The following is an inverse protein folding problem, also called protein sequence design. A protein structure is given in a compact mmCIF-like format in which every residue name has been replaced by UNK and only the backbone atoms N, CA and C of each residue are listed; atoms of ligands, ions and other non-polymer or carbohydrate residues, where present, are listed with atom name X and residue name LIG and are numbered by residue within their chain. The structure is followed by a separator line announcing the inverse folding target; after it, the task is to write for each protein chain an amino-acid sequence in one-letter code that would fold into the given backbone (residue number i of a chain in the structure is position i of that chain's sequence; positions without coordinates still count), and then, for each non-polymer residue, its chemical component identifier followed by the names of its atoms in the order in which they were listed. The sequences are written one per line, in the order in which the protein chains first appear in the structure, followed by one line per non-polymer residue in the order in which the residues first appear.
data_IF_886959020434
#
_entry.id   IF_886959020434
#
_cell.length_a   1.000
_cell.length_b   1.000
_cell.length_c   1.000
_cell.angle_alpha   90.00
_cell.angle_beta   90.00
_cell.angle_gamma   90.00
#
_symmetry.space_group_name_H-M   'P 1'
#
loop_
_entity.id
_entity.type
_entity.pdbx_description
1 polymer ?
#
# COMPACT_ATOMS: atom_id res chain seq x y z
N UNK A 1 17.40 3.96 19.08
CA UNK A 1 16.05 4.66 18.34
C UNK A 1 14.88 3.24 18.70
N UNK A 2 13.53 3.48 19.32
CA UNK A 2 12.71 2.46 19.47
C UNK A 2 12.02 2.93 18.28
N UNK A 3 10.77 2.24 18.09
CA UNK A 3 9.56 2.34 17.40
C UNK A 3 8.70 3.50 17.37
N UNK A 4 8.28 3.89 18.84
CA UNK A 4 7.77 5.12 19.07
C UNK A 4 8.47 6.17 19.06
N UNK A 5 10.03 6.59 19.13
CA UNK A 5 10.91 7.65 19.32
C UNK A 5 10.92 8.15 17.69
N UNK A 6 11.12 6.70 17.18
CA UNK A 6 11.05 7.02 15.56
C UNK A 6 9.52 7.86 14.72
N UNK A 7 8.58 7.56 15.20
CA UNK A 7 7.41 7.66 14.79
C UNK A 7 7.25 9.09 15.35
N UNK A 8 7.17 9.52 16.38
CA UNK A 8 7.87 10.73 17.46
C UNK A 8 8.78 11.86 16.33
N UNK A 9 8.96 11.50 15.55
CA UNK A 9 10.33 12.13 15.35
C UNK A 9 9.32 12.88 13.62
N UNK A 10 8.67 12.01 13.13
CA UNK A 10 8.34 12.04 11.94
C UNK A 10 7.65 13.32 11.81
N UNK A 11 7.77 13.76 10.66
CA UNK A 11 7.06 15.16 10.54
C UNK A 11 5.36 14.76 10.65
N UNK A 12 5.25 15.70 11.63
CA UNK A 12 3.39 15.74 12.22
C UNK A 12 2.15 15.70 10.94
N UNK A 13 2.66 16.83 10.21
CA UNK A 13 1.56 16.75 8.96
C UNK A 13 1.09 16.10 7.94
N UNK A 14 1.94 15.08 7.36
CA UNK A 14 1.47 13.78 6.80
C UNK A 14 2.16 12.62 7.42
N UNK A 15 3.05 11.71 7.29
CA UNK A 15 3.90 10.82 7.57
C UNK A 15 3.24 10.26 9.01
N UNK A 16 3.37 10.91 10.24
CA UNK A 16 2.58 10.54 11.04
C UNK A 16 0.89 10.10 10.69
N UNK A 17 0.41 11.54 10.14
CA UNK A 17 -1.24 11.09 10.33
C UNK A 17 -1.47 9.97 9.42
N UNK A 18 -0.63 9.40 8.54
CA UNK A 18 -0.70 8.21 7.30
C UNK A 18 -0.98 7.09 7.95
N UNK A 19 0.55 7.04 9.09
CA UNK A 19 0.91 5.92 10.01
C UNK A 19 -0.41 5.94 11.36
N UNK A 20 -1.04 6.38 11.68
CA UNK A 20 -1.84 6.68 12.41
C UNK A 20 -3.44 6.33 11.98
N UNK A 21 -3.80 6.21 10.90
CA UNK A 21 -4.81 6.30 9.94
C UNK A 21 -4.69 4.55 10.01
N UNK A 22 -3.32 3.97 8.93
CA UNK A 22 -3.27 2.62 9.01
C UNK A 22 -3.21 1.74 10.29
N UNK A 23 -2.83 2.25 11.02
CA UNK A 23 -2.95 1.37 12.98
C UNK A 23 -4.24 1.31 12.85
N UNK A 24 -5.02 2.67 12.66
CA UNK A 24 -6.47 2.82 13.05
C UNK A 24 -7.37 1.65 11.80
N UNK A 25 -7.36 1.77 10.86
CA UNK A 25 -7.77 0.91 9.36
C UNK A 25 -7.52 -0.77 9.74
N UNK A 26 -6.62 -1.21 10.78
CA UNK A 26 -6.04 -2.78 10.83
C UNK A 26 -6.25 -2.78 12.39
N UNK A 27 -6.55 -1.97 13.00
CA UNK A 27 -7.15 -2.18 14.89
C UNK A 27 -5.41 -2.59 15.63
N UNK A 28 -4.12 -2.46 14.49
CA UNK A 28 -2.89 -2.84 15.45
C UNK A 28 -2.15 -1.37 15.21
N UNK A 29 -1.11 -1.74 15.86
CA UNK A 29 0.09 -1.36 16.14
C UNK A 29 1.15 -1.19 14.82
N UNK A 30 1.96 -0.58 14.33
CA UNK A 30 2.66 -0.90 13.64
C UNK A 30 3.85 -1.45 14.41
N UNK A 31 4.71 -2.78 13.88
CA UNK A 31 5.11 -3.47 14.19
C UNK A 31 6.52 -3.54 14.15
N UNK A 32 7.49 -3.26 13.00
CA UNK A 32 8.64 -2.73 12.48
C UNK A 32 8.32 -1.52 11.78
N UNK A 33 9.51 -0.83 12.17
CA UNK A 33 10.29 0.05 11.31
C UNK A 33 11.88 -0.27 10.71
N UNK A 34 12.09 -0.65 9.52
CA UNK A 34 13.16 -0.84 8.70
C UNK A 34 14.01 0.03 8.27
N UNK A 35 15.23 0.31 8.06
CA UNK A 35 15.90 1.14 6.80
C UNK A 35 16.39 0.17 5.81
N UNK A 36 16.25 0.73 4.71
CA UNK A 36 16.18 0.30 3.39
C UNK A 36 18.05 0.17 2.72
N UNK A 37 18.59 1.13 3.58
CA UNK A 37 20.25 1.14 3.03
C UNK A 37 20.54 2.27 2.23
N UNK A 38 19.26 2.75 1.83
CA UNK A 38 19.36 4.16 0.90
C UNK A 38 18.87 4.91 1.10
N UNK A 39 18.18 5.51 2.61
CA UNK A 39 18.43 6.34 3.43
C UNK A 39 16.49 6.22 3.55
N UNK A 40 15.94 5.48 2.96
CA UNK A 40 14.68 5.35 3.33
C UNK A 40 14.38 4.22 4.32
N UNK A 41 12.86 4.24 4.47
CA UNK A 41 12.49 3.51 5.81
C UNK A 41 11.50 2.94 5.27
N UNK A 42 10.91 1.89 5.58
CA UNK A 42 9.66 1.00 6.03
C UNK A 42 8.86 0.36 7.13
N UNK A 43 7.72 1.08 6.94
CA UNK A 43 7.05 0.88 8.60
C UNK A 43 6.06 -0.29 7.61
N UNK A 44 5.92 -1.52 8.41
CA UNK A 44 4.88 -2.78 8.75
C UNK A 44 3.87 -2.76 9.44
N UNK A 45 2.63 -2.93 8.78
CA UNK A 45 1.55 -3.13 9.55
C UNK A 45 0.97 -4.74 9.07
N UNK A 46 0.82 -5.46 10.34
CA UNK A 46 0.27 -7.18 9.97
C UNK A 46 -1.25 -6.89 10.47
N UNK A 47 -2.07 -7.65 9.22
CA UNK A 47 -3.45 -7.93 10.06
C UNK A 47 -3.64 -9.46 10.82
N UNK A 48 -4.45 -9.69 10.70
CA UNK A 48 -4.65 -11.07 11.52
C UNK A 48 -3.30 -12.09 11.50
N UNK A 49 -3.49 -12.75 10.20
CA UNK A 49 -2.44 -13.74 9.99
C UNK A 49 -1.11 -12.86 9.20
N UNK A 50 -1.19 -12.34 8.45
CA UNK A 50 -0.18 -12.03 7.31
C UNK A 50 -0.12 -10.24 7.26
N UNK A 51 1.02 -9.72 6.65
CA UNK A 51 1.53 -8.06 6.58
C UNK A 51 0.49 -7.89 5.14
N UNK A 52 -0.63 -6.61 6.11
CA UNK A 52 -1.76 -6.14 5.34
C UNK A 52 -1.25 -4.89 4.68
N UNK A 53 -0.37 -4.07 5.47
CA UNK A 53 -0.12 -3.07 4.77
C UNK A 53 1.59 -2.48 5.63
N UNK A 54 1.93 -1.89 3.92
CA UNK A 54 3.79 -1.48 4.04
C UNK A 54 3.83 0.52 3.59
N UNK A 55 4.18 1.16 4.95
CA UNK A 55 4.30 2.61 4.22
C UNK A 55 5.63 3.12 4.17
N UNK A 56 6.00 3.25 2.94
CA UNK A 56 7.38 3.70 2.20
C UNK A 56 7.51 5.33 2.69
N UNK A 57 8.76 5.20 3.77
CA UNK A 57 8.84 6.81 3.97
C UNK A 57 9.85 7.04 3.22
N UNK A 58 10.77 8.04 2.37
CA UNK A 58 11.86 9.03 2.03
C UNK A 58 12.38 9.90 2.44
N UNK A 59 13.39 10.17 3.23
CA UNK A 59 13.81 11.40 4.02
C UNK A 59 12.73 12.11 4.92
N UNK A 60 11.85 11.19 5.32
CA UNK A 60 10.92 11.40 6.63
C UNK A 60 9.30 11.90 5.68
N UNK A 61 8.99 11.57 4.92
CA UNK A 61 8.15 11.68 3.84
C UNK A 61 7.29 10.50 3.08
N UNK A 62 5.66 10.51 3.43
CA UNK A 62 5.37 8.66 2.69
C UNK A 62 5.48 9.30 1.23
N UNK A 63 6.23 8.17 0.99
CA UNK A 63 6.16 7.94 -0.76
C UNK A 63 5.41 7.09 -1.38
N UNK A 64 4.62 6.31 -0.69
CA UNK A 64 3.86 5.36 -1.14
C UNK A 64 3.00 4.07 0.17
N UNK A 65 2.32 3.67 -0.27
CA UNK A 65 1.86 2.90 0.29
C UNK A 65 1.39 1.36 -0.23
N UNK A 66 1.63 0.39 0.69
CA UNK A 66 1.53 -1.15 -0.05
C UNK A 66 -0.10 -1.68 0.57
N UNK A 67 -0.81 -1.98 0.31
CA UNK A 67 -1.98 -2.48 1.25
C UNK A 67 -1.86 -4.36 -0.04
N UNK A 68 -2.14 -5.57 1.09
CA UNK A 68 -2.16 -6.65 0.17
C UNK A 68 -2.52 -7.64 1.42
N UNK A 69 -2.68 -9.29 1.27
CA UNK A 69 -3.45 -9.77 1.75
C UNK A 69 -3.53 -9.51 3.27
N UNK A 70 -4.88 -9.10 4.13
CA UNK A 70 -4.99 -8.58 5.68
C UNK A 70 -5.79 -7.19 5.48
N UNK A 71 -5.60 -6.51 4.69
CA UNK A 71 -6.14 -5.07 4.78
C UNK A 71 -7.52 -5.49 4.21
N UNK A 72 -8.34 -5.25 5.00
CA UNK A 72 -9.86 -5.11 5.23
C UNK A 72 -10.54 -4.17 4.23
N UNK A 73 -10.24 -2.89 4.20
CA UNK A 73 -10.79 -1.99 3.41
C UNK A 73 -10.48 -1.92 2.10
N UNK A 74 -11.47 -1.04 1.27
CA UNK A 74 -11.23 -0.57 0.02
C UNK A 74 -10.14 0.62 -0.14
N UNK A 75 -9.05 0.81 -1.03
CA UNK A 75 -8.57 2.09 -1.20
C UNK A 75 -9.27 2.45 -2.91
N UNK A 76 -10.06 3.71 -2.91
CA UNK A 76 -10.72 4.17 -3.76
C UNK A 76 -12.17 3.54 -4.14
N UNK A 77 -12.62 2.10 -3.14
CA UNK A 77 -13.38 1.27 -4.22
C UNK A 77 -12.89 -0.49 -4.56
N UNK A 78 -11.52 -0.39 -4.51
CA UNK A 78 -11.01 -1.59 -5.27
C UNK A 78 -10.22 -2.40 -3.60
N UNK A 79 -11.11 -3.62 -3.33
CA UNK A 79 -10.24 -4.37 -2.32
C UNK A 79 -9.38 -5.22 -3.03
N UNK A 80 -8.40 -5.87 -1.68
CA UNK A 80 -7.67 -6.79 -2.01
C UNK A 80 -8.64 -8.46 -2.10
N UNK A 81 -8.51 -9.22 -2.86
CA UNK A 81 -9.52 -10.48 -3.62
C UNK A 81 -10.85 -10.26 -4.47
N UNK A 82 -10.55 -8.61 -4.90
CA UNK A 82 -11.41 -8.02 -5.92
C UNK A 82 -10.85 -9.17 -7.40
N UNK A 83 -11.66 -9.04 -7.72
CA UNK A 83 -11.27 -9.57 -9.51
C UNK A 83 -11.37 -8.01 -10.29
N UNK A 84 -9.87 -8.66 -11.35
CA UNK A 84 -9.55 -7.74 -11.87
C UNK A 84 -10.61 -7.03 -12.71
N UNK A 85 -11.54 -7.38 -13.38
CA UNK A 85 -12.63 -7.34 -14.09
C UNK A 85 -13.53 -5.73 -13.58
N UNK A 86 -13.68 -6.54 -12.01
CA UNK A 86 -14.44 -5.80 -10.85
C UNK A 86 -14.07 -4.32 -10.47
N UNK A 87 -12.25 -4.45 -10.81
CA UNK A 87 -11.64 -2.89 -11.35
C UNK A 87 -11.88 -2.56 -12.15
N UNK A 88 -12.34 -2.89 -13.27
CA UNK A 88 -12.22 -1.41 -14.26
C UNK A 88 -13.62 -1.18 -14.54
N UNK A 89 -14.97 -2.16 -13.63
CA UNK A 89 -16.15 -1.32 -13.69
C UNK A 89 -16.07 -0.01 -12.51
N UNK A 90 -14.93 -0.48 -11.27
CA UNK A 90 -15.01 0.63 -10.39
C UNK A 90 -13.73 2.05 -10.71
N UNK A 91 -12.69 1.74 -11.14
CA UNK A 91 -11.87 2.46 -11.40
C UNK A 91 -12.15 3.07 -13.12
N UNK A 92 -12.92 2.28 -14.02
CA UNK A 92 -12.65 2.61 -16.36
C UNK A 92 -11.60 1.65 -16.19
N UNK A 93 -11.26 1.57 -17.55
CA UNK A 93 -9.92 1.21 -18.13
C UNK A 93 -8.48 1.96 -17.56
N UNK A 94 -7.47 0.63 -16.90
CA UNK A 94 -5.79 1.81 -17.11
C UNK A 94 -5.91 2.32 -18.14
N UNK A 95 -4.59 3.30 -17.77
CA UNK A 95 -4.32 4.25 -18.10
C UNK A 95 -3.19 4.52 -19.21
N UNK A 96 -2.86 3.22 -18.91
CA UNK A 96 -1.30 2.88 -19.45
C UNK A 96 -0.94 0.96 -19.18
N UNK A 97 -0.70 0.56 -20.10
CA UNK A 97 0.24 -0.71 -20.11
C UNK A 97 1.72 -0.52 -18.37
N UNK A 98 1.86 -1.41 -18.21
CA UNK A 98 2.79 -1.64 -17.06
C UNK A 98 4.44 -1.96 -18.63
N UNK A 99 5.02 -1.43 -18.21
CA UNK A 99 6.55 -1.08 -19.33
C UNK A 99 7.09 -2.17 -19.52
N UNK A 100 7.17 -2.97 -18.71
CA UNK A 100 8.40 -4.70 -18.95
C UNK A 100 7.53 -5.72 -18.58
N UNK A 101 7.87 -7.19 -18.61
CA UNK A 101 7.53 -7.99 -17.90
C UNK A 101 6.90 -8.40 -16.31
N UNK A 102 6.05 -8.70 -16.09
CA UNK A 102 5.55 -8.91 -14.75
C UNK A 102 4.71 -10.27 -14.69
N UNK A 103 5.06 -10.85 -13.33
CA UNK A 103 4.12 -12.37 -13.27
C UNK A 103 2.56 -11.71 -13.40
N UNK A 104 2.31 -10.61 -12.48
CA UNK A 104 0.73 -9.82 -12.97
C UNK A 104 0.53 -9.35 -13.39
N UNK A 105 -0.71 -9.59 -13.61
CA UNK A 105 -1.21 -8.19 -14.24
C UNK A 105 -1.16 -7.25 -13.51
N UNK A 106 -0.67 -6.14 -14.50
CA UNK A 106 -0.61 -4.29 -13.68
C UNK A 106 -1.48 -3.56 -14.24
N UNK A 107 -2.76 -3.20 -13.64
CA UNK A 107 -3.20 -2.10 -13.82
C UNK A 107 -2.35 -0.99 -13.40
N UNK A 108 -2.47 0.34 -14.06
CA UNK A 108 -1.67 1.78 -14.06
C UNK A 108 -3.07 2.33 -13.98
N UNK A 109 -3.28 3.79 -13.23
CA UNK A 109 -3.66 5.03 -13.12
C UNK A 109 -3.08 6.08 -12.72
N UNK A 110 -3.08 7.02 -13.44
CA UNK A 110 -2.13 7.96 -12.86
C UNK A 110 -2.66 9.15 -12.22
N UNK A 111 -4.18 9.48 -12.30
CA UNK A 111 -5.10 10.19 -12.35
C UNK A 111 -6.13 9.87 -11.02
N UNK A 112 -7.00 10.70 -10.47
CA UNK A 112 -6.43 12.15 -10.05
C UNK A 112 -5.03 12.16 -9.41
N UNK A 113 -4.70 10.75 -8.37
CA UNK A 113 -3.60 10.64 -7.85
C UNK A 113 -3.09 9.09 -8.32
N UNK A 114 -1.82 8.75 -8.50
CA UNK A 114 -1.28 7.36 -8.76
C UNK A 114 -2.01 6.18 -8.02
N UNK A 115 -2.32 5.21 -8.65
CA UNK A 115 -2.47 3.85 -8.58
C UNK A 115 -2.25 2.93 -8.81
N UNK A 116 -1.03 1.84 -8.59
CA UNK A 116 -1.12 0.71 -9.26
C UNK A 116 -1.94 -0.30 -8.69
N UNK A 117 -2.21 -1.61 -9.80
CA UNK A 117 -3.09 -2.50 -9.08
C UNK A 117 -2.78 -4.12 -9.77
N UNK A 118 -2.09 -4.42 -8.40
CA UNK A 118 -1.62 -5.50 -8.85
C UNK A 118 -2.35 -7.14 -9.12
N UNK A 119 -3.20 -7.87 -9.98
CA UNK A 119 -3.69 -8.70 -9.71
C UNK A 119 -3.24 -9.73 -10.40
N UNK A 120 -3.30 -10.87 -9.76
CA UNK A 120 -2.69 -12.14 -10.15
C UNK A 120 -3.31 -13.19 -11.58
N UNK A 121 -2.42 -13.29 -12.20
CA UNK A 121 -2.89 -13.55 -13.59
C UNK A 121 -3.51 -15.44 -13.43
N UNK A 122 -3.49 -15.76 -12.58
CA UNK A 122 -4.19 -17.61 -12.63
C UNK A 122 -5.45 -17.47 -12.24
N UNK A 123 -5.42 -16.44 -10.89
CA UNK A 123 -6.71 -16.40 -10.02
C UNK A 123 -7.48 -15.17 -10.53
N UNK A 124 -7.19 -14.41 -11.19
CA UNK A 124 -7.54 -12.95 -11.69
C UNK A 124 -7.82 -11.88 -10.43
N UNK A 125 -7.03 -12.54 -9.43
CA UNK A 125 -7.54 -11.60 -8.20
C UNK A 125 -6.81 -10.30 -7.50
N UNK A 126 -7.21 -8.69 -7.08
CA UNK A 126 -6.45 -8.63 -6.68
C UNK A 126 -5.47 -8.82 -5.70
N UNK A 127 -4.21 -8.50 -5.73
CA UNK A 127 -3.03 -9.51 -4.52
C UNK A 127 -2.29 -8.38 -4.28
N UNK A 128 -2.44 -7.17 -4.58
CA UNK A 128 -1.78 -5.63 -4.04
C UNK A 128 -2.25 -4.92 -4.50
N UNK A 129 -2.47 -3.35 -3.81
CA UNK A 129 -2.47 -2.18 -4.43
C UNK A 129 -1.34 -1.30 -3.40
N UNK A 130 -1.14 -0.18 -4.64
CA UNK A 130 -0.21 0.67 -4.48
C UNK A 130 -0.57 2.25 -4.40
N UNK A 131 -0.19 2.92 -3.65
CA UNK A 131 -0.58 4.33 -4.00
C UNK A 131 0.51 5.01 -3.40
#
# INVERSE_FOLDING_TARGET
MTLADYLASLPRRTAQAEVLRQSEALGAAPRHARDTGDGGKVIEYYGFDALATKVFLEKGVVSGIRYSSGFPDAVRGVRIGMHGREVVAVLGRAQRPWPMPHPNIILLYDKPEFLRIDVDRDSERVIDIYR
#
